data_IF_402050821627
#
_entry.id   IF_402050821627
#
_cell.length_a   1.000
_cell.length_b   1.000
_cell.length_c   1.000
_cell.angle_alpha   90.00
_cell.angle_beta   90.00
_cell.angle_gamma   90.00
#
_symmetry.space_group_name_H-M   'P 1'
#
loop_
_entity.id
_entity.type
_entity.pdbx_description
1 polymer ?
#
# COMPACT_ATOMS: atom_id res chain seq x y z
N UNK A 1 -10.06 -5.83 -21.18
CA UNK A 1 -10.92 -7.02 -22.65
C UNK A 1 -12.03 -7.63 -22.14
N UNK A 2 -12.73 -7.30 -23.16
CA UNK A 2 -14.76 -7.68 -22.73
C UNK A 2 -14.80 -9.12 -24.02
N UNK A 3 -15.21 -9.83 -22.97
CA UNK A 3 -15.92 -11.57 -23.78
C UNK A 3 -16.93 -11.03 -23.86
N UNK A 4 -17.62 -11.29 -25.04
CA UNK A 4 -19.41 -11.43 -25.25
C UNK A 4 -19.61 -12.05 -26.73
N UNK A 5 -20.46 -12.74 -26.28
CA UNK A 5 -21.06 -13.82 -27.45
C UNK A 5 -20.06 -13.96 -28.65
N UNK A 6 -19.25 -14.84 -27.85
CA UNK A 6 -18.19 -15.53 -28.48
C UNK A 6 -17.80 -16.91 -27.94
N UNK A 7 -17.59 -18.48 -28.13
CA UNK A 7 -17.25 -19.47 -27.82
C UNK A 7 -16.10 -19.29 -27.27
N UNK A 8 -15.79 -20.44 -26.40
CA UNK A 8 -14.15 -20.54 -25.74
C UNK A 8 -13.42 -20.75 -27.22
N UNK A 9 -13.50 -22.03 -27.68
CA UNK A 9 -13.23 -22.67 -28.71
C UNK A 9 -12.38 -22.30 -29.77
N UNK A 10 -13.08 -20.82 -29.74
CA UNK A 10 -12.39 -19.93 -31.05
C UNK A 10 -11.39 -19.40 -31.02
N UNK A 11 -10.64 -19.33 -29.36
CA UNK A 11 -9.69 -19.14 -28.45
C UNK A 11 -8.24 -20.41 -28.66
N UNK A 12 -6.92 -20.06 -28.84
CA UNK A 12 -6.33 -21.24 -28.08
C UNK A 12 -6.13 -21.49 -26.87
N UNK A 13 -5.68 -22.64 -26.66
CA UNK A 13 -6.08 -22.36 -24.84
C UNK A 13 -3.98 -21.64 -24.73
N UNK A 14 -3.75 -21.32 -25.26
CA UNK A 14 -2.53 -20.21 -24.79
C UNK A 14 -2.63 -19.07 -25.22
N UNK A 15 -4.11 -18.32 -26.03
CA UNK A 15 -4.91 -17.33 -25.69
C UNK A 15 -5.50 -17.40 -24.51
N UNK A 16 -6.04 -18.11 -24.37
CA UNK A 16 -6.83 -17.96 -22.98
C UNK A 16 -6.23 -17.81 -21.49
N UNK A 17 -5.07 -18.71 -21.62
CA UNK A 17 -4.03 -18.50 -20.34
C UNK A 17 -3.63 -16.95 -20.56
N UNK A 18 -2.94 -16.17 -22.22
CA UNK A 18 -2.39 -15.28 -21.54
C UNK A 18 -3.72 -14.13 -21.35
N UNK A 19 -4.66 -14.55 -21.42
CA UNK A 19 -6.34 -13.91 -21.47
C UNK A 19 -6.21 -13.61 -19.56
N UNK A 20 -6.06 -14.69 -18.95
CA UNK A 20 -5.79 -15.03 -17.56
C UNK A 20 -4.67 -14.15 -16.98
N UNK A 21 -3.66 -14.42 -17.54
CA UNK A 21 -2.49 -13.41 -17.28
C UNK A 21 -2.59 -11.91 -17.17
N UNK A 22 -3.42 -11.56 -18.13
CA UNK A 22 -3.33 -10.14 -18.73
C UNK A 22 -4.32 -9.55 -17.46
N UNK A 23 -5.51 -10.46 -16.53
CA UNK A 23 -5.37 -10.01 -15.53
C UNK A 23 -4.97 -10.48 -14.45
N UNK A 24 -4.29 -11.35 -14.02
CA UNK A 24 -3.85 -11.68 -12.80
C UNK A 24 -2.65 -11.09 -12.63
N UNK A 25 -1.58 -10.89 -13.49
CA UNK A 25 -0.79 -10.65 -13.81
C UNK A 25 0.02 -8.93 -14.24
N UNK A 26 -0.66 -8.82 -14.67
CA UNK A 26 -0.69 -7.42 -15.59
C UNK A 26 -1.47 -6.66 -15.83
N UNK A 27 -2.63 -6.80 -14.32
CA UNK A 27 -3.45 -6.14 -13.79
C UNK A 27 -4.36 -4.95 -14.51
N UNK A 28 -4.63 -6.01 -16.05
CA UNK A 28 -6.16 -5.67 -17.27
C UNK A 28 -7.28 -6.08 -15.82
N UNK A 29 -7.80 -5.73 -16.68
CA UNK A 29 -9.55 -5.77 -16.33
C UNK A 29 -10.55 -6.68 -17.63
N UNK A 30 -10.29 -7.28 -17.13
CA UNK A 30 -11.82 -8.47 -18.18
C UNK A 30 -13.63 -8.10 -17.44
N UNK A 31 -13.99 -8.31 -18.75
CA UNK A 31 -15.60 -8.16 -18.78
C UNK A 31 -16.08 -9.02 -19.30
N UNK A 32 -17.05 -10.12 -18.34
CA UNK A 32 -17.48 -10.95 -19.17
C UNK A 32 -19.43 -11.19 -19.20
N UNK A 33 -19.46 -10.74 -20.55
CA UNK A 33 -21.38 -10.60 -20.96
C UNK A 33 -21.72 -11.81 -21.36
N UNK A 34 -23.28 -11.91 -20.90
CA UNK A 34 -24.23 -12.58 -20.86
C UNK A 34 -24.40 -12.82 -22.79
N UNK A 35 -25.26 -13.99 -22.72
CA UNK A 35 -25.26 -14.32 -24.32
C UNK A 35 -25.26 -15.57 -24.51
N UNK A 36 -25.65 -16.25 -25.82
CA UNK A 36 -25.46 -17.56 -26.06
C UNK A 36 -24.81 -18.41 -25.91
N UNK A 37 -22.97 -17.73 -26.67
CA UNK A 37 -22.08 -18.02 -26.31
C UNK A 37 -21.08 -17.59 -25.04
N UNK A 38 -21.81 -16.99 -23.56
CA UNK A 38 -21.40 -16.74 -22.75
C UNK A 38 -21.38 -17.43 -22.03
N UNK A 39 -20.27 -17.55 -20.78
CA UNK A 39 -20.31 -18.30 -19.31
C UNK A 39 -19.95 -19.95 -19.97
N UNK A 40 -21.07 -20.85 -19.03
CA UNK A 40 -20.97 -22.12 -19.18
C UNK A 40 -20.91 -22.53 -20.93
N UNK A 41 -22.28 -21.69 -21.16
CA UNK A 41 -22.54 -21.84 -22.61
C UNK A 41 -21.56 -22.00 -23.69
N UNK A 42 -20.73 -20.93 -23.42
CA UNK A 42 -19.87 -20.59 -24.41
C UNK A 42 -18.33 -21.37 -23.97
N UNK A 43 -18.62 -22.52 -23.00
CA UNK A 43 -17.62 -23.83 -23.11
C UNK A 43 -16.45 -23.37 -21.90
N UNK A 44 -16.42 -21.79 -21.44
CA UNK A 44 -15.57 -21.01 -20.63
C UNK A 44 -14.94 -22.06 -18.81
N UNK A 45 -16.29 -23.10 -18.60
CA UNK A 45 -16.19 -23.50 -17.70
C UNK A 45 -14.89 -24.08 -17.29
N UNK A 46 -14.28 -24.78 -18.35
CA UNK A 46 -12.84 -25.85 -18.38
C UNK A 46 -11.47 -25.80 -19.03
N UNK A 47 -11.93 -23.61 -18.66
CA UNK A 47 -10.54 -22.79 -19.26
C UNK A 47 -10.17 -22.24 -18.07
N UNK A 48 -8.93 -21.27 -18.16
CA UNK A 48 -8.07 -20.48 -17.00
C UNK A 48 -9.45 -19.19 -17.18
N UNK A 49 -10.08 -18.99 -17.86
CA UNK A 49 -11.33 -18.12 -17.78
C UNK A 49 -12.39 -18.65 -16.29
N UNK A 50 -12.27 -19.50 -16.33
CA UNK A 50 -13.56 -19.78 -15.15
C UNK A 50 -12.81 -19.21 -13.96
N UNK A 51 -11.84 -19.19 -13.56
CA UNK A 51 -10.74 -19.04 -12.70
C UNK A 51 -10.86 -17.26 -12.28
N UNK A 52 -10.89 -16.84 -13.32
CA UNK A 52 -10.99 -15.12 -13.65
C UNK A 52 -12.24 -14.64 -13.21
N UNK A 53 -13.65 -15.69 -13.44
CA UNK A 53 -14.72 -15.40 -13.39
C UNK A 53 -15.33 -15.07 -11.60
N UNK A 54 -16.05 -14.15 -11.58
CA UNK A 54 -16.60 -13.84 -10.32
C UNK A 54 -17.53 -14.82 -9.32
N UNK A 55 -18.42 -15.58 -10.86
CA UNK A 55 -18.95 -16.74 -10.48
C UNK A 55 -18.66 -18.01 -10.26
N UNK A 56 -18.44 -18.88 -10.18
CA UNK A 56 -18.26 -20.35 -10.74
C UNK A 56 -19.00 -20.83 -11.97
N UNK A 57 -18.56 -20.93 -12.68
CA UNK A 57 -19.10 -21.23 -14.16
C UNK A 57 -19.65 -22.76 -13.86
N UNK A 58 -19.16 -23.65 -13.08
CA UNK A 58 -19.74 -25.13 -13.08
C UNK A 58 -20.51 -25.21 -11.60
N UNK A 59 -21.82 -25.76 -11.31
CA UNK A 59 -22.02 -26.23 -9.83
C UNK A 59 -20.98 -27.10 -9.39
N UNK A 60 -20.42 -27.17 -7.92
CA UNK A 60 -20.06 -27.45 -7.38
C UNK A 60 -20.87 -29.36 -6.85
N UNK A 61 -20.70 -30.33 -6.96
CA UNK A 61 -21.42 -31.64 -6.47
C UNK A 61 -22.37 -32.13 -7.68
N UNK A 62 -22.51 -31.93 -9.00
CA UNK A 62 -23.35 -32.66 -9.82
C UNK A 62 -24.73 -32.17 -9.99
N UNK A 63 -24.78 -31.25 -9.51
CA UNK A 63 -26.28 -30.43 -9.33
C UNK A 63 -26.23 -30.08 -10.70
N UNK A 64 -27.37 -29.51 -11.47
CA UNK A 64 -27.05 -28.94 -12.68
C UNK A 64 -27.57 -27.27 -12.63
N UNK A 65 -27.08 -26.42 -11.32
CA UNK A 65 -27.28 -25.42 -11.04
C UNK A 65 -26.30 -24.52 -11.91
N UNK A 66 -26.76 -23.42 -12.94
CA UNK A 66 -25.54 -22.46 -13.53
C UNK A 66 -25.32 -23.37 -15.04
N UNK A 67 -26.79 -23.82 -15.64
CA UNK A 67 -26.54 -24.44 -17.20
C UNK A 67 -27.66 -23.70 -17.44
N UNK A 68 -27.39 -22.87 -18.79
CA UNK A 68 -28.65 -22.64 -19.56
C UNK A 68 -29.21 -20.97 -19.55
N UNK A 69 -30.05 -20.83 -20.10
CA UNK A 69 -30.37 -19.16 -20.23
C UNK A 69 -31.58 -19.14 -19.20
N UNK A 70 -32.04 -18.24 -18.54
CA UNK A 70 -32.73 -17.32 -18.20
C UNK A 70 -33.76 -16.59 -19.30
N UNK A 71 -34.45 -17.23 -19.65
CA UNK A 71 -35.59 -16.48 -20.61
C UNK A 71 -36.96 -16.02 -20.04
N UNK A 72 -36.53 -14.67 -19.71
CA UNK A 72 -38.11 -14.47 -18.90
C UNK A 72 -37.50 -12.63 -18.86
N UNK A 73 -38.52 -11.94 -18.46
CA UNK A 73 -38.95 -10.19 -18.35
C UNK A 73 -38.61 -10.22 -16.50
N UNK A 74 -37.57 -9.34 -16.29
CA UNK A 74 -36.92 -8.97 -14.84
C UNK A 74 -36.55 -7.76 -15.01
N UNK A 75 -37.50 -7.13 -13.90
CA UNK A 75 -35.97 -5.14 -13.37
C UNK A 75 -35.43 -5.72 -12.50
N UNK A 76 -34.09 -5.31 -13.17
CA UNK A 76 -32.88 -5.39 -12.41
C UNK A 76 -32.76 -4.79 -10.86
N UNK A 77 -32.67 -5.81 -10.31
CA UNK A 77 -32.57 -5.54 -8.27
C UNK A 77 -31.01 -5.02 -8.15
N UNK A 78 -31.17 -4.35 -7.33
CA UNK A 78 -29.62 -3.78 -6.81
C UNK A 78 -29.54 -4.27 -5.37
N UNK A 79 -28.50 -5.17 -5.06
CA UNK A 79 -27.98 -5.39 -3.57
C UNK A 79 -27.48 -4.18 -2.89
N UNK A 80 -27.25 -4.37 -1.37
CA UNK A 80 -27.00 -3.47 -0.69
C UNK A 80 -25.91 -2.87 -1.16
N UNK A 81 -24.51 -3.72 -1.93
CA UNK A 81 -23.50 -3.00 -1.87
C UNK A 81 -23.68 -2.40 -3.21
N UNK A 82 -24.06 -3.17 -3.85
CA UNK A 82 -24.52 -2.39 -5.25
C UNK A 82 -25.43 -0.61 -5.32
N UNK A 83 -26.15 -0.62 -4.10
CA UNK A 83 -26.83 0.69 -3.93
C UNK A 83 -25.44 2.02 -3.21
N UNK A 84 -24.68 1.28 -2.82
CA UNK A 84 -23.29 1.72 -2.73
C UNK A 84 -22.22 2.16 -3.08
N UNK A 85 -22.04 1.21 -4.07
CA UNK A 85 -20.91 0.57 -5.00
C UNK A 85 -21.16 2.14 -6.47
N UNK A 86 -19.91 2.76 -6.65
CA UNK A 86 -19.61 3.70 -7.89
C UNK A 86 -20.27 3.19 -9.20
N UNK A 87 -20.19 2.12 -9.86
CA UNK A 87 -20.58 1.04 -10.79
C UNK A 87 -21.82 1.71 -11.18
N UNK A 88 -22.72 1.53 -9.99
CA UNK A 88 -24.19 1.66 -10.16
C UNK A 88 -25.01 2.70 -10.11
N UNK A 89 -24.12 3.82 -9.85
CA UNK A 89 -24.41 5.39 -9.89
C UNK A 89 -24.93 5.87 -10.78
N UNK A 90 -26.05 6.13 -11.21
CA UNK A 90 -26.63 6.71 -12.42
C UNK A 90 -26.97 8.58 -12.25
N UNK A 91 -27.43 9.06 -10.85
CA UNK A 91 -27.54 9.53 -10.36
C UNK A 91 -26.58 10.34 -8.45
N UNK A 92 -25.95 11.62 -8.51
CA UNK A 92 -25.76 11.86 -7.49
C UNK A 92 -25.79 11.61 -6.19
N UNK A 93 -27.15 11.78 -6.39
CA UNK A 93 -28.35 11.69 -4.77
C UNK A 93 -28.73 10.61 -5.15
N UNK A 94 -28.59 9.56 -3.49
CA UNK A 94 -28.58 8.17 -3.58
C UNK A 94 -30.21 7.88 -3.97
N UNK A 95 -31.07 8.80 -3.37
CA UNK A 95 -32.56 8.34 -3.40
C UNK A 95 -32.75 8.70 -5.03
N UNK A 96 -32.74 9.44 -5.98
CA UNK A 96 -33.01 9.83 -7.10
C UNK A 96 -31.86 8.48 -7.79
N UNK A 97 -31.18 8.42 -7.74
CA UNK A 97 -30.30 7.06 -8.26
C UNK A 97 -31.01 5.84 -7.93
N UNK A 98 -32.10 5.64 -7.39
CA UNK A 98 -32.68 4.37 -6.89
C UNK A 98 -33.88 3.95 -7.56
N UNK A 99 -34.86 5.26 -7.51
CA UNK A 99 -35.82 5.84 -8.38
C UNK A 99 -35.41 5.53 -9.65
N UNK A 100 -34.50 5.94 -10.03
CA UNK A 100 -34.16 5.81 -11.71
C UNK A 100 -33.57 4.62 -12.26
N UNK A 101 -33.03 3.53 -11.41
CA UNK A 101 -32.93 2.40 -11.29
C UNK A 101 -34.08 1.16 -11.45
N UNK A 102 -35.43 1.66 -10.44
CA UNK A 102 -36.84 0.83 -10.46
C UNK A 102 -37.32 1.17 -11.54
N UNK A 103 -37.31 2.62 -12.24
CA UNK A 103 -37.65 2.67 -13.74
C UNK A 103 -37.39 2.41 -14.55
N UNK A 104 -36.12 1.71 -14.70
CA UNK A 104 -35.14 1.25 -15.82
C UNK A 104 -36.03 0.01 -16.20
N UNK A 105 -35.77 -0.18 -17.83
CA UNK A 105 -37.29 -1.18 -18.88
C UNK A 105 -36.40 -2.53 -18.04
N UNK A 106 -37.40 -3.80 -18.25
CA UNK A 106 -36.85 -5.11 -18.11
C UNK A 106 -36.00 -5.61 -19.11
N UNK A 107 -35.39 -6.14 -18.62
CA UNK A 107 -34.40 -6.95 -18.99
C UNK A 107 -35.03 -8.05 -19.43
N UNK A 108 -34.77 -9.22 -20.82
CA UNK A 108 -35.47 -10.26 -21.33
C UNK A 108 -34.70 -11.59 -20.71
N UNK A 109 -33.50 -11.31 -19.92
CA UNK A 109 -33.07 -12.75 -19.73
C UNK A 109 -31.35 -12.80 -19.50
N UNK A 110 -31.23 -13.80 -18.52
CA UNK A 110 -29.11 -14.06 -18.45
C UNK A 110 -28.57 -15.06 -18.46
N UNK A 111 -27.51 -15.38 -18.62
CA UNK A 111 -27.01 -16.96 -17.96
C UNK A 111 -27.02 -17.32 -16.56
N UNK A 112 -27.62 -18.42 -16.67
CA UNK A 112 -27.31 -18.88 -15.30
C UNK A 112 -26.00 -19.31 -14.80
N UNK A 113 -25.35 -19.00 -13.70
CA UNK A 113 -24.18 -18.92 -13.08
C UNK A 113 -24.36 -19.79 -11.81
N UNK A 114 -23.33 -20.51 -11.52
CA UNK A 114 -22.95 -21.16 -10.16
C UNK A 114 -22.81 -19.79 -9.20
N UNK A 115 -23.01 -20.27 -7.99
CA UNK A 115 -22.46 -19.36 -6.92
C UNK A 115 -21.17 -18.52 -7.05
N UNK A 116 -21.32 -17.07 -6.46
CA UNK A 116 -20.24 -15.93 -6.15
C UNK A 116 -19.33 -16.67 -5.23
N UNK A 117 -17.67 -16.29 -5.94
CA UNK A 117 -16.53 -16.87 -5.35
C UNK A 117 -16.49 -15.99 -4.35
N UNK A 118 -16.03 -16.13 -3.11
CA UNK A 118 -15.80 -15.29 -1.78
C UNK A 118 -15.11 -14.16 -1.76
N UNK A 119 -14.35 -13.86 -3.32
CA UNK A 119 -13.36 -12.46 -3.31
C UNK A 119 -14.53 -11.58 -4.24
N UNK A 120 -16.05 -12.47 -4.45
CA UNK A 120 -16.90 -11.58 -5.35
C UNK A 120 -18.01 -10.60 -4.47
N UNK A 121 -18.00 -9.67 -5.50
CA UNK A 121 -19.48 -8.71 -4.42
C UNK A 121 -20.05 -8.61 -5.61
N UNK A 122 -21.43 -9.38 -5.28
CA UNK A 122 -22.77 -8.81 -6.03
C UNK A 122 -23.49 -7.51 -5.96
N UNK A 123 -23.29 -7.26 -7.30
CA UNK A 123 -24.26 -5.39 -7.16
C UNK A 123 -25.58 -5.55 -7.67
N UNK A 124 -26.28 -6.57 -8.77
CA UNK A 124 -27.29 -6.75 -9.12
C UNK A 124 -27.64 -8.08 -9.12
N UNK A 125 -28.75 -8.03 -9.30
CA UNK A 125 -29.56 -9.26 -9.29
C UNK A 125 -31.13 -9.37 -10.02
N UNK A 126 -31.06 -11.11 -10.12
CA UNK A 126 -33.13 -10.75 -10.30
C UNK A 126 -33.56 -10.80 -9.30
N UNK A 127 -34.50 -9.74 -8.71
CA UNK A 127 -35.37 -10.25 -7.47
C UNK A 127 -36.74 -11.36 -7.80
N UNK A 128 -36.94 -11.41 -8.37
CA UNK A 128 -37.83 -12.44 -9.15
C UNK A 128 -37.76 -14.07 -9.07
N UNK A 129 -36.57 -14.39 -9.12
CA UNK A 129 -35.75 -15.51 -9.23
C UNK A 129 -35.89 -16.20 -8.25
N UNK A 130 -36.01 -17.86 -8.51
CA UNK A 130 -35.78 -18.40 -7.66
C UNK A 130 -34.82 -19.23 -7.13
N UNK A 131 -34.47 -19.13 -5.76
CA UNK A 131 -32.30 -19.33 -5.93
C UNK A 131 -32.81 -21.18 -6.14
N UNK A 132 -33.91 -21.70 -6.11
CA UNK A 132 -34.19 -23.31 -6.22
C UNK A 132 -33.81 -23.39 -7.88
N UNK A 133 -33.97 -22.54 -8.61
CA UNK A 133 -33.40 -22.42 -9.91
C UNK A 133 -31.89 -22.53 -10.53
N UNK A 134 -31.20 -21.80 -9.42
CA UNK A 134 -29.56 -21.27 -9.55
C UNK A 134 -29.29 -19.91 -9.13
N UNK A 135 -28.22 -19.46 -9.51
CA UNK A 135 -27.73 -17.81 -9.16
C UNK A 135 -28.80 -17.18 -9.91
N UNK A 136 -29.17 -15.97 -8.71
CA UNK A 136 -29.54 -14.78 -9.87
C UNK A 136 -28.88 -13.86 -9.68
N UNK A 137 -27.78 -13.92 -9.90
CA UNK A 137 -26.59 -12.68 -9.85
C UNK A 137 -26.68 -12.27 -11.37
N UNK A 138 -26.64 -11.34 -11.72
CA UNK A 138 -26.89 -10.15 -12.43
C UNK A 138 -25.83 -9.54 -13.08
N UNK A 139 -25.09 -8.79 -11.77
CA UNK A 139 -23.76 -8.18 -12.21
C UNK A 139 -23.06 -8.22 -10.73
N UNK A 140 -21.59 -8.81 -11.29
CA UNK A 140 -20.62 -9.54 -9.95
C UNK A 140 -19.26 -9.03 -10.33
N UNK A 141 -18.87 -8.37 -9.11
CA UNK A 141 -16.84 -7.87 -9.81
C UNK A 141 -16.52 -8.46 -8.67
N UNK A 142 -15.16 -8.83 -8.89
CA UNK A 142 -14.38 -9.12 -8.18
C UNK A 142 -13.04 -8.66 -8.28
N UNK A 143 -11.68 -8.39 -7.63
CA UNK A 143 -10.09 -8.06 -7.63
C UNK A 143 -9.90 -9.36 -7.69
N UNK A 144 -8.85 -9.46 -9.07
CA UNK A 144 -8.19 -11.45 -9.14
C UNK A 144 -6.75 -10.80 -9.72
N UNK A 145 -5.89 -11.48 -8.85
CA UNK A 145 -4.56 -11.35 -9.09
C UNK A 145 -4.31 -9.62 -8.67
N UNK A 146 -3.77 -8.93 -10.13
CA UNK A 146 -3.47 -7.40 -9.83
C UNK A 146 -4.32 -6.66 -10.46
N UNK A 147 -5.07 -7.69 -11.12
CA UNK A 147 -6.20 -7.29 -11.96
C UNK A 147 -8.02 -7.08 -11.19
N UNK A 148 -8.93 -6.51 -12.52
CA UNK A 148 -10.30 -7.00 -12.08
C UNK A 148 -10.97 -7.70 -12.68
N UNK A 149 -11.71 -8.14 -12.72
CA UNK A 149 -12.62 -9.08 -12.79
C UNK A 149 -14.45 -8.67 -12.75
N UNK A 150 -14.91 -8.64 -14.06
CA UNK A 150 -16.63 -8.57 -14.04
C UNK A 150 -17.46 -9.75 -15.12
N UNK A 151 -18.80 -9.85 -14.05
CA UNK A 151 -19.39 -10.55 -14.98
C UNK A 151 -21.10 -9.95 -15.04
N UNK A 152 -21.47 -9.52 -16.23
CA UNK A 152 -22.47 -9.25 -16.68
C UNK A 152 -23.44 -10.22 -16.85
N UNK A 153 -24.19 -10.98 -16.94
CA UNK A 153 -25.09 -11.93 -16.82
C UNK A 153 -25.73 -11.68 -18.27
N UNK A 154 -26.37 -10.98 -17.68
CA UNK A 154 -27.66 -10.32 -18.71
C UNK A 154 -27.34 -9.91 -20.32
N UNK A 155 -28.12 -10.01 -21.32
CA UNK A 155 -27.70 -9.84 -22.48
C UNK A 155 -28.77 -8.77 -23.62
N UNK A 156 -29.36 -8.12 -22.61
CA UNK A 156 -30.40 -7.25 -23.05
C UNK A 156 -30.68 -5.88 -22.58
N UNK A 157 -29.26 -5.60 -21.88
CA UNK A 157 -29.42 -4.16 -21.72
C UNK A 157 -29.76 -2.92 -22.52
N UNK A 158 -29.10 -3.44 -23.88
CA UNK A 158 -29.83 -2.40 -25.27
C UNK A 158 -30.99 -1.91 -25.33
N UNK A 159 -31.76 -2.45 -24.42
CA UNK A 159 -33.26 -2.41 -24.46
C UNK A 159 -33.52 -1.56 -23.57
N UNK A 160 -32.37 -1.04 -22.36
CA UNK A 160 -32.67 -0.13 -22.30
C UNK A 160 -32.36 1.60 -23.06
N UNK A 161 -31.87 1.25 -23.88
CA UNK A 161 -31.73 2.90 -24.60
C UNK A 161 -32.83 2.90 -25.39
N UNK A 162 -33.07 1.57 -25.97
CA UNK A 162 -34.15 1.44 -27.04
C UNK A 162 -35.40 1.90 -26.91
N UNK A 163 -35.90 1.59 -25.36
CA UNK A 163 -37.27 1.67 -24.64
C UNK A 163 -37.53 2.88 -24.10
N UNK A 164 -35.97 3.89 -23.84
CA UNK A 164 -36.52 5.11 -23.02
C UNK A 164 -36.34 6.35 -23.78
N UNK A 165 -36.74 7.35 -23.33
CA UNK A 165 -36.32 8.90 -24.25
C UNK A 165 -34.94 8.71 -24.67
N UNK A 166 -35.06 9.19 -25.80
CA UNK A 166 -33.77 9.62 -26.84
C UNK A 166 -32.73 10.62 -26.26
N UNK A 167 -32.89 11.26 -24.51
CA UNK A 167 -32.15 12.78 -24.31
C UNK A 167 -31.91 11.85 -22.66
N UNK A 168 -32.11 10.15 -22.08
CA UNK A 168 -31.76 9.76 -21.38
C UNK A 168 -30.22 8.91 -21.37
N UNK A 169 -29.64 8.92 -20.82
CA UNK A 169 -28.20 8.97 -20.11
C UNK A 169 -28.03 7.51 -19.46
N UNK A 170 -28.90 7.01 -18.56
CA UNK A 170 -28.80 5.81 -17.64
C UNK A 170 -28.15 4.76 -18.77
N UNK A 171 -28.56 4.30 -19.62
CA UNK A 171 -27.42 3.29 -20.54
C UNK A 171 -25.95 3.64 -20.75
N UNK A 172 -25.58 4.48 -21.30
CA UNK A 172 -24.51 5.19 -21.41
C UNK A 172 -23.83 5.40 -20.32
N UNK A 173 -24.24 5.73 -19.06
CA UNK A 173 -23.51 6.17 -18.03
C UNK A 173 -23.27 4.56 -17.21
N UNK A 174 -23.85 3.97 -17.50
CA UNK A 174 -23.90 2.27 -17.15
C UNK A 174 -22.99 1.88 -17.66
N UNK A 175 -22.65 2.09 -18.94
CA UNK A 175 -21.68 1.40 -19.45
C UNK A 175 -20.30 2.44 -19.19
N UNK A 176 -20.62 3.16 -19.32
CA UNK A 176 -18.85 4.37 -18.87
C UNK A 176 -18.76 4.47 -17.65
N UNK A 177 -19.26 3.99 -17.06
CA UNK A 177 -18.80 3.44 -15.49
C UNK A 177 -18.18 1.94 -15.55
N UNK A 178 -18.77 1.23 -16.04
CA UNK A 178 -18.28 -0.09 -15.99
C UNK A 178 -16.84 -0.30 -16.81
N UNK A 179 -16.66 0.53 -18.35
CA UNK A 179 -15.70 0.87 -18.58
C UNK A 179 -14.48 1.28 -17.90
N UNK A 180 -14.50 2.88 -17.35
CA UNK A 180 -14.03 3.35 -15.92
C UNK A 180 -13.07 1.92 -15.17
N UNK A 181 -14.14 1.18 -14.82
CA UNK A 181 -13.98 0.38 -13.65
C UNK A 181 -13.08 -0.87 -14.00
N UNK A 182 -13.11 -0.85 -15.11
CA UNK A 182 -12.11 -2.43 -16.08
C UNK A 182 -10.88 -1.62 -16.57
N UNK A 183 -10.98 0.01 -16.68
CA UNK A 183 -9.46 0.42 -17.37
C UNK A 183 -8.41 1.09 -16.21
N UNK A 184 -8.55 0.59 -15.00
CA UNK A 184 -8.04 0.61 -13.99
C UNK A 184 -6.54 0.56 -14.88
N UNK A 185 -5.10 1.45 -14.26
CA UNK A 185 -4.44 1.37 -14.86
C UNK A 185 -3.34 0.37 -14.90
N UNK A 186 -3.42 -1.19 -16.12
CA UNK A 186 -2.75 -2.00 -15.96
C UNK A 186 -1.20 -1.26 -16.23
N UNK A 187 -0.31 -1.48 -15.17
CA UNK A 187 0.76 -1.30 -15.60
C UNK A 187 1.43 -1.80 -16.93
N UNK A 188 1.98 -0.91 -17.40
CA UNK A 188 2.55 -0.81 -18.53
C UNK A 188 4.03 -1.74 -18.60
N UNK A 189 4.91 -1.91 -19.14
CA UNK A 189 6.17 -2.42 -19.32
C UNK A 189 6.95 -1.97 -18.24
N UNK A 190 6.62 -0.61 -18.12
CA UNK A 190 7.63 0.14 -17.02
C UNK A 190 6.48 0.31 -16.20
N UNK A 191 6.63 -0.04 -14.51
CA UNK A 191 5.60 0.26 -13.17
C UNK A 191 6.03 1.14 -12.55
N UNK A 192 6.27 2.43 -12.71
CA UNK A 192 7.16 3.30 -11.10
C UNK A 192 6.05 3.36 -10.00
N UNK A 193 6.08 2.92 -8.79
CA UNK A 193 5.99 3.00 -7.25
C UNK A 193 6.88 3.62 -6.56
N UNK A 194 6.09 4.18 -5.67
CA UNK A 194 7.28 4.79 -4.28
C UNK A 194 6.25 4.49 -3.19
N UNK A 195 7.35 4.34 -2.06
CA UNK A 195 6.89 3.56 -0.74
C UNK A 195 5.66 4.68 -0.33
N UNK A 196 5.97 5.73 -0.46
CA UNK A 196 4.70 6.93 0.22
C UNK A 196 4.55 7.61 -0.66
N UNK A 197 3.57 8.49 -0.51
CA UNK A 197 2.85 9.56 -1.14
C UNK A 197 3.39 10.99 -0.58
N UNK A 198 3.51 10.73 0.55
CA UNK A 198 4.35 12.19 1.18
C UNK A 198 5.22 12.07 2.00
N UNK A 199 6.15 12.83 2.10
CA UNK A 199 7.22 12.46 2.67
C UNK A 199 8.02 13.74 3.71
N UNK A 200 8.66 13.60 4.76
CA UNK A 200 8.93 14.92 5.29
C UNK A 200 10.22 15.70 4.11
N UNK A 201 10.77 16.99 4.77
CA UNK A 201 11.72 16.85 4.88
C UNK A 201 13.44 16.58 4.80
N UNK A 202 13.97 15.90 3.92
CA UNK A 202 15.08 15.37 4.17
C UNK A 202 14.88 13.99 3.93
N UNK A 203 13.66 13.42 4.40
CA UNK A 203 13.20 12.22 4.15
C UNK A 203 13.88 11.24 3.09
N UNK A 204 14.62 10.09 2.77
CA UNK A 204 14.88 9.05 1.47
C UNK A 204 13.13 8.66 0.97
N UNK A 205 13.13 9.28 -0.35
CA UNK A 205 12.09 8.27 -1.35
C UNK A 205 12.68 7.32 -1.86
N UNK A 206 12.17 6.35 -1.80
CA UNK A 206 12.53 5.13 -2.70
C UNK A 206 11.37 4.50 -3.28
N UNK A 207 12.42 5.23 -4.49
CA UNK A 207 11.74 4.77 -6.16
C UNK A 207 12.21 3.50 -6.64
N UNK A 208 11.33 2.44 -6.43
CA UNK A 208 10.86 1.46 -7.16
C UNK A 208 9.72 1.17 -8.64
N UNK A 209 10.89 0.44 -9.21
CA UNK A 209 10.00 0.53 -11.17
C UNK A 209 10.41 -0.92 -11.23
N UNK A 210 8.59 -1.52 -11.48
CA UNK A 210 9.04 -2.59 -12.35
C UNK A 210 9.21 -2.58 -13.96
N UNK A 211 10.00 -3.80 -14.01
CA UNK A 211 9.93 -3.33 -15.70
C UNK A 211 10.07 -4.71 -16.51
N UNK A 212 9.40 -4.84 -17.52
CA UNK A 212 8.97 -6.03 -18.39
C UNK A 212 9.35 -6.01 -19.49
N UNK A 213 9.78 -7.21 -20.65
CA UNK A 213 10.48 -7.30 -21.97
C UNK A 213 8.60 -7.19 -23.17
N UNK A 214 9.08 -7.60 -24.37
CA UNK A 214 8.04 -7.26 -24.94
C UNK A 214 6.63 -8.25 -24.47
N UNK A 215 7.26 -9.14 -24.19
CA UNK A 215 6.47 -10.56 -23.76
C UNK A 215 5.77 -10.49 -22.11
N UNK A 216 6.19 -9.45 -22.19
CA UNK A 216 5.89 -8.85 -20.23
C UNK A 216 6.84 -9.98 -19.33
N UNK A 217 7.63 -10.43 -19.71
CA UNK A 217 8.52 -11.58 -18.60
C UNK A 217 9.40 -9.74 -17.78
N UNK A 218 9.30 -10.52 -16.24
CA UNK A 218 10.78 -9.75 -16.10
C UNK A 218 11.92 -9.37 -16.44
N UNK A 219 12.31 -8.50 -16.99
CA UNK A 219 13.48 -7.70 -17.58
C UNK A 219 14.73 -7.30 -16.44
N UNK A 220 15.51 -8.28 -16.25
CA UNK A 220 16.53 -8.23 -15.60
C UNK A 220 17.86 -7.57 -15.95
N UNK A 221 17.91 -7.02 -17.11
CA UNK A 221 19.16 -6.01 -17.97
C UNK A 221 18.60 -4.71 -18.59
N UNK A 222 17.68 -4.25 -17.84
CA UNK A 222 17.25 -2.88 -18.59
C UNK A 222 18.10 -1.94 -17.99
N UNK A 223 18.02 -1.05 -18.75
CA UNK A 223 18.43 0.44 -18.18
C UNK A 223 17.49 1.64 -17.82
N UNK A 224 17.38 1.79 -16.44
CA UNK A 224 16.04 2.19 -16.15
C UNK A 224 16.49 3.56 -15.22
N UNK A 225 15.85 4.52 -15.50
CA UNK A 225 16.22 6.19 -15.16
C UNK A 225 15.33 6.62 -14.78
N UNK A 226 15.15 7.11 -13.52
CA UNK A 226 13.98 8.10 -13.11
C UNK A 226 14.65 9.20 -13.66
N UNK A 227 13.59 10.45 -14.12
CA UNK A 227 13.70 11.61 -14.00
C UNK A 227 12.84 12.56 -13.02
N UNK A 228 12.98 13.61 -11.61
CA UNK A 228 12.49 13.88 -10.81
C UNK A 228 12.76 15.52 -11.01
N UNK A 229 11.27 15.80 -10.97
CA UNK A 229 10.98 17.31 -11.96
C UNK A 229 10.58 17.69 -10.42
N UNK A 230 11.30 18.93 -10.03
CA UNK A 230 11.05 19.53 -8.50
C UNK A 230 9.95 20.55 -8.61
N UNK A 231 9.65 21.43 -8.04
CA UNK A 231 8.25 22.01 -7.72
C UNK A 231 8.70 23.68 -8.58
N UNK A 232 9.77 23.77 -8.78
CA UNK A 232 10.74 24.69 -9.24
C UNK A 232 11.08 24.61 -10.62
N UNK A 233 10.97 23.28 -11.13
CA UNK A 233 10.94 22.77 -12.45
C UNK A 233 12.53 22.50 -12.64
N UNK A 234 13.21 22.25 -11.77
CA UNK A 234 14.59 21.50 -11.94
C UNK A 234 14.46 20.05 -11.95
N UNK A 235 15.45 19.35 -13.14
CA UNK A 235 14.90 18.10 -13.18
C UNK A 235 16.20 17.32 -12.69
N UNK A 236 16.31 16.17 -12.13
CA UNK A 236 17.62 15.23 -11.52
C UNK A 236 17.37 13.94 -12.45
N UNK A 237 18.34 13.49 -13.06
CA UNK A 237 18.54 11.80 -13.37
C UNK A 237 18.87 11.11 -12.70
N UNK A 238 18.14 9.84 -11.71
CA UNK A 238 19.38 9.20 -11.15
C UNK A 238 18.67 7.95 -11.66
N UNK A 239 19.19 6.92 -11.63
CA UNK A 239 19.91 5.38 -12.08
C UNK A 239 18.91 4.71 -11.37
N UNK A 240 18.10 3.57 -11.45
CA UNK A 240 17.93 2.69 -11.09
C UNK A 240 18.74 1.49 -11.32
N UNK A 241 19.04 1.13 -9.62
CA UNK A 241 19.90 -0.09 -10.00
C UNK A 241 19.07 -1.27 -9.45
N UNK A 242 19.41 -2.77 -10.04
CA UNK A 242 19.04 -4.00 -10.15
C UNK A 242 18.27 -4.33 -8.77
N UNK A 243 17.08 -4.28 -8.34
CA UNK A 243 17.33 -5.16 -6.98
C UNK A 243 17.69 -6.45 -6.93
N UNK A 244 18.73 -6.86 -6.52
CA UNK A 244 18.87 -8.76 -6.86
C UNK A 244 18.33 -9.25 -5.38
N UNK A 245 17.49 -10.08 -6.25
CA UNK A 245 16.93 -11.24 -5.42
C UNK A 245 14.78 -10.87 -6.10
N UNK A 246 14.93 -9.84 -6.36
CA UNK A 246 13.39 -9.51 -7.15
C UNK A 246 13.52 -9.21 -8.85
N UNK A 247 13.18 -10.35 -9.36
CA UNK A 247 13.22 -10.16 -11.41
C UNK A 247 12.49 -8.73 -11.71
N UNK A 248 13.19 -8.49 -12.17
CA UNK A 248 12.35 -6.90 -13.42
C UNK A 248 12.52 -5.63 -12.33
N UNK A 249 12.59 -6.09 -11.47
CA UNK A 249 12.81 -4.80 -10.13
C UNK A 249 13.76 -3.86 -9.65
N UNK A 250 13.83 -2.64 -9.99
CA UNK A 250 14.98 -1.67 -10.16
C UNK A 250 14.81 -0.84 -9.08
N UNK A 251 15.53 -0.24 -8.14
CA UNK A 251 15.13 0.66 -6.96
C UNK A 251 16.60 1.52 -6.66
N UNK A 252 15.90 2.76 -6.53
CA UNK A 252 16.91 3.99 -6.59
C UNK A 252 16.47 4.82 -5.15
N UNK A 253 17.38 5.24 -4.30
CA UNK A 253 16.90 6.14 -3.45
C UNK A 253 17.32 7.84 -3.86
N UNK A 254 16.13 8.74 -3.67
CA UNK A 254 16.45 9.58 -3.54
C UNK A 254 16.20 10.82 -2.56
N UNK A 255 17.04 12.09 -1.90
CA UNK A 255 16.59 13.10 -1.05
C UNK A 255 16.13 14.06 -1.73
N UNK A 256 15.19 14.27 -1.61
CA UNK A 256 14.38 15.34 -1.59
C UNK A 256 14.89 16.96 -1.52
N UNK A 257 15.73 17.78 -1.69
CA UNK A 257 16.33 19.09 -1.26
C UNK A 257 14.75 20.55 -1.28
N UNK A 258 14.00 20.07 -2.03
CA UNK A 258 12.43 21.34 -1.56
C UNK A 258 11.57 20.76 -1.49
N UNK A 259 11.21 21.45 -0.30
CA UNK A 259 9.40 20.58 0.01
C UNK A 259 8.56 21.51 -1.37
N UNK A 260 7.85 20.54 -1.87
CA UNK A 260 6.32 21.09 -2.49
C UNK A 260 5.99 19.57 -3.12
N UNK A 261 5.68 19.84 -4.33
CA UNK A 261 4.96 18.11 -5.65
C UNK A 261 6.52 18.32 -6.45
N UNK A 262 6.70 16.89 -6.34
CA UNK A 262 7.84 16.55 -7.20
C UNK A 262 7.15 15.14 -8.18
N UNK A 263 7.50 15.43 -9.28
CA UNK A 263 6.99 14.39 -10.47
C UNK A 263 8.27 13.53 -10.80
N UNK A 264 7.82 12.48 -10.90
CA UNK A 264 8.94 11.56 -11.13
C UNK A 264 9.02 10.65 -12.39
N UNK A 265 9.57 10.71 -13.94
CA UNK A 265 9.24 9.88 -14.56
C UNK A 265 10.36 9.11 -14.77
N UNK A 266 9.70 7.61 -14.66
CA UNK A 266 10.68 6.50 -14.81
C UNK A 266 10.71 6.20 -16.82
N UNK A 267 11.86 5.68 -17.14
CA UNK A 267 12.00 5.52 -18.28
C UNK A 267 12.69 4.41 -18.45
N UNK A 268 12.90 3.56 -19.50
CA UNK A 268 13.42 2.25 -19.63
C UNK A 268 13.87 2.53 -21.31
N UNK A 269 15.50 2.16 -21.38
CA UNK A 269 15.92 2.65 -22.51
C UNK A 269 16.23 1.16 -22.97
N UNK A 270 15.52 0.59 -23.90
CA UNK A 270 16.20 -0.68 -24.33
C UNK A 270 16.97 -0.77 -25.73
N UNK A 271 18.29 -1.88 -25.79
CA UNK A 271 18.43 -1.54 -27.39
C UNK A 271 18.16 -1.43 -28.42
N UNK A 272 17.22 -1.53 -28.70
CA UNK A 272 15.96 -2.22 -29.89
C UNK A 272 15.13 -0.67 -29.61
N UNK A 273 16.32 0.54 -29.21
CA UNK A 273 15.06 1.62 -29.06
C UNK A 273 13.78 2.32 -29.11
N UNK A 274 13.21 1.55 -28.34
CA UNK A 274 11.97 1.54 -27.75
C UNK A 274 12.01 2.06 -26.27
N UNK A 275 11.64 3.08 -26.00
CA UNK A 275 11.48 4.18 -25.02
C UNK A 275 10.29 3.70 -23.80
N UNK A 276 10.19 2.99 -23.00
CA UNK A 276 8.95 2.60 -22.04
C UNK A 276 9.00 3.73 -21.16
N UNK A 277 8.10 4.78 -20.71
CA UNK A 277 7.68 5.44 -19.73
C UNK A 277 6.46 5.05 -18.93
N UNK A 278 6.62 5.77 -17.36
CA UNK A 278 5.90 5.65 -16.32
C UNK A 278 5.88 6.67 -16.03
N UNK A 279 4.66 7.21 -15.02
CA UNK A 279 4.69 8.40 -14.50
C UNK A 279 4.15 8.46 -13.13
N UNK A 280 4.92 9.05 -11.69
CA UNK A 280 4.01 9.31 -10.50
C UNK A 280 4.73 10.57 -9.99
N UNK A 281 4.22 10.98 -8.55
CA UNK A 281 4.96 11.62 -7.64
C UNK A 281 4.61 11.40 -6.76
N UNK A 282 4.90 12.77 -5.46
CA UNK A 282 5.05 13.00 -4.52
C UNK A 282 5.12 14.04 -3.98
N UNK A 283 5.34 14.31 -2.57
CA UNK A 283 4.47 15.65 -1.61
C UNK A 283 5.62 15.67 -0.43
N UNK A 284 6.46 16.50 -0.34
CA UNK A 284 7.38 17.06 0.31
C UNK A 284 7.03 17.84 1.03
N UNK A 285 6.54 18.22 2.60
CA UNK A 285 6.12 18.97 3.53
C UNK A 285 7.13 18.38 4.85
N UNK A 286 6.97 20.00 5.66
CA UNK A 286 7.46 20.02 6.97
C UNK A 286 6.90 18.54 7.75
N UNK A 287 7.55 17.88 8.66
CA UNK A 287 7.45 17.02 9.16
C UNK A 287 6.46 17.39 10.74
N UNK A 288 5.31 16.64 10.72
CA UNK A 288 4.34 17.26 11.47
C UNK A 288 4.20 16.26 12.44
N UNK A 289 5.12 15.32 12.26
CA UNK A 289 4.67 13.81 13.37
C UNK A 289 5.37 14.44 14.37
N UNK A 290 5.96 15.53 15.18
CA UNK A 290 5.76 15.61 16.46
C UNK A 290 5.07 15.82 16.65
N UNK A 291 4.13 16.86 16.29
CA UNK A 291 2.64 17.15 16.81
C UNK A 291 1.55 16.34 16.51
N UNK A 292 1.92 15.19 15.60
CA UNK A 292 0.37 13.85 15.41
C UNK A 292 0.09 13.10 16.97
N UNK A 293 1.69 12.83 17.79
CA UNK A 293 2.01 11.81 18.33
C UNK A 293 2.63 12.53 19.29
N UNK A 294 1.98 13.78 20.01
CA UNK A 294 2.61 14.32 21.02
C UNK A 294 2.23 13.85 23.14
N UNK A 295 2.25 12.48 22.62
CA UNK A 295 1.36 11.87 23.59
C UNK A 295 2.51 11.32 24.03
N UNK A 296 2.83 11.45 25.92
CA UNK A 296 4.03 10.60 27.06
C UNK A 296 4.00 9.14 26.68
N UNK A 297 4.76 8.87 26.13
CA UNK A 297 5.57 7.24 26.06
C UNK A 297 6.06 6.61 27.42
N UNK A 298 5.20 6.84 28.64
CA UNK A 298 5.26 6.65 29.26
C UNK A 298 5.83 5.23 30.07
N UNK A 299 5.81 4.47 29.49
CA UNK A 299 5.86 3.15 29.47
C UNK A 299 7.55 2.64 28.71
N UNK A 300 7.63 3.37 27.61
CA UNK A 300 9.27 3.02 26.87
C UNK A 300 10.43 3.95 27.69
N UNK A 301 9.54 5.24 28.27
CA UNK A 301 10.34 5.89 29.38
C UNK A 301 10.73 5.17 30.59
N UNK A 302 9.68 4.59 31.19
CA UNK A 302 10.10 3.44 32.43
C UNK A 302 11.40 2.62 31.59
N UNK A 303 10.80 1.43 30.81
CA UNK A 303 11.48 0.54 30.53
C UNK A 303 12.91 0.64 30.11
N UNK A 304 13.10 2.08 29.27
CA UNK A 304 14.63 2.66 29.39
C UNK A 304 15.30 3.04 30.47
N UNK A 305 14.81 3.43 31.70
CA UNK A 305 15.67 3.68 32.89
C UNK A 305 15.83 2.51 33.86
N UNK A 306 14.92 1.61 33.00
CA UNK A 306 14.85 0.12 34.03
C UNK A 306 16.40 -0.60 33.58
N UNK A 307 16.71 -0.23 32.27
CA UNK A 307 17.47 -0.52 30.85
C UNK A 307 18.66 -0.45 31.44
N UNK A 308 18.82 1.52 31.81
CA UNK A 308 20.03 2.10 31.65
C UNK A 308 20.49 2.21 33.11
N UNK A 309 19.77 1.74 34.37
CA UNK A 309 20.29 1.98 35.43
C UNK A 309 19.65 3.71 36.26
N UNK A 310 19.07 4.66 34.91
CA UNK A 310 18.07 5.51 35.67
C UNK A 310 17.12 5.06 36.07
N UNK A 311 16.26 6.17 36.21
CA UNK A 311 14.61 6.58 37.52
C UNK A 311 13.64 7.91 36.39
N UNK A 312 12.63 7.19 35.95
CA UNK A 312 11.67 7.71 35.45
C UNK A 312 11.02 8.16 36.64
N UNK A 313 10.60 9.35 36.54
CA UNK A 313 10.04 10.44 37.11
C UNK A 313 9.07 11.43 36.16
N UNK A 314 7.59 11.21 36.96
CA UNK A 314 6.77 11.61 35.86
C UNK A 314 6.42 13.42 36.75
N UNK A 315 6.37 13.83 35.61
CA UNK A 315 5.92 15.55 35.99
C UNK A 315 5.68 16.04 37.50
N UNK A 316 4.25 15.64 37.47
CA UNK A 316 3.95 15.97 39.28
C UNK A 316 4.77 15.41 39.82
N UNK A 317 5.79 14.71 39.94
CA UNK A 317 6.66 14.78 40.94
C UNK A 317 8.17 14.85 40.61
N UNK A 318 8.51 15.56 40.18
CA UNK A 318 9.68 16.68 39.77
C UNK A 318 10.53 16.47 40.99
N UNK A 319 9.82 17.32 41.76
CA UNK A 319 10.61 17.42 43.07
C UNK A 319 11.37 16.57 43.69
N UNK A 320 10.65 15.43 43.18
CA UNK A 320 11.93 14.05 44.04
C UNK A 320 13.07 13.82 43.69
N UNK A 321 13.75 14.65 42.18
CA UNK A 321 14.82 14.44 41.39
C UNK A 321 15.85 14.91 42.36
N UNK A 322 15.68 16.08 43.05
CA UNK A 322 17.42 16.61 43.64
C UNK A 322 17.52 16.29 44.88
N UNK A 323 16.66 14.91 45.25
CA UNK A 323 16.90 14.25 46.19
C UNK A 323 17.71 12.90 46.02
N UNK A 324 17.66 12.63 44.68
CA UNK A 324 18.05 11.06 44.38
C UNK A 324 19.43 11.50 42.91
N UNK A 325 20.07 13.16 43.27
CA UNK A 325 20.86 13.42 42.31
C UNK A 325 21.82 13.35 43.26
N UNK A 326 22.86 11.76 43.53
CA UNK A 326 23.81 12.15 44.71
C UNK A 326 24.96 13.36 44.63
N UNK A 327 24.89 13.99 45.65
CA UNK A 327 26.01 14.89 45.81
C UNK A 327 27.63 14.65 45.16
N UNK A 328 27.53 14.85 43.93
CA UNK A 328 28.61 14.56 43.30
C UNK A 328 30.03 15.45 44.27
N UNK A 329 30.71 14.48 45.22
CA UNK A 329 31.66 14.94 45.91
C UNK A 329 32.94 14.89 45.38
N UNK A 330 33.09 16.24 44.59
CA UNK A 330 34.14 16.21 44.53
C UNK A 330 35.07 16.37 45.48
N UNK A 331 36.06 15.18 45.44
CA UNK A 331 37.18 15.02 46.08
C UNK A 331 38.10 15.98 45.95
N UNK A 332 38.12 17.65 45.58
CA UNK A 332 38.85 18.22 45.50
C UNK A 332 40.16 18.08 46.37
N UNK A 333 41.11 17.04 45.75
CA UNK A 333 42.57 17.40 46.53
C UNK A 333 43.17 18.17 46.39
N UNK A 334 42.62 19.37 47.87
CA UNK A 334 43.33 20.43 48.26
C UNK A 334 45.00 19.50 48.51
N UNK A 335 46.05 19.77 48.44
CA UNK A 335 47.48 19.78 48.60
C UNK A 335 47.38 20.34 49.74
N UNK A 336 46.93 20.12 50.96
CA UNK A 336 47.88 21.03 52.07
C UNK A 336 49.06 20.80 52.01
N UNK A 337 49.90 21.60 51.90
CA UNK A 337 50.66 22.06 52.15
C UNK A 337 51.26 22.06 53.73
N UNK A 338 51.78 21.33 54.33
CA UNK A 338 51.88 21.74 55.57
C UNK A 338 53.64 22.28 55.58
N UNK A 339 54.10 23.86 56.03
CA UNK A 339 54.94 23.81 56.30
C UNK A 339 56.02 22.99 57.53
N UNK A 340 56.79 22.35 57.37
CA UNK A 340 57.52 21.72 58.36
C UNK A 340 57.90 22.43 59.34
N UNK A 341 58.01 23.95 59.50
CA UNK A 341 58.73 25.05 60.49
C UNK A 341 56.91 25.02 61.56
N UNK A 342 56.19 24.09 61.01
CA UNK A 342 55.07 24.58 62.42
C UNK A 342 54.90 23.58 62.91
N UNK A 343 55.69 22.54 62.87
CA UNK A 343 55.58 21.14 63.75
C UNK A 343 56.43 21.67 64.73
N UNK A 344 55.62 21.57 66.17
CA UNK A 344 55.95 22.17 67.19
C UNK A 344 57.34 21.01 67.66
N UNK A 345 56.65 19.59 67.16
CA UNK A 345 57.77 18.24 67.52
C UNK A 345 58.57 18.36 66.92
N UNK A 346 58.88 18.81 66.07
CA UNK A 346 60.63 19.10 65.54
C UNK A 346 61.42 20.34 66.12
N UNK A 347 60.51 21.08 66.38
CA UNK A 347 61.45 22.00 67.69
C UNK A 347 61.94 21.35 69.01
N UNK A 348 60.70 20.56 69.41
CA UNK A 348 61.20 19.96 70.30
C UNK A 348 62.26 18.90 70.21
N UNK A 349 62.71 18.64 69.12
CA UNK A 349 63.40 16.92 68.97
C UNK A 349 64.55 17.98 68.69
N UNK A 350 65.06 18.99 68.06
CA UNK A 350 66.47 19.82 67.67
C UNK A 350 66.69 20.09 69.02
N UNK A 351 65.73 20.95 69.76
CA UNK A 351 66.01 21.21 71.03
C UNK A 351 66.67 20.36 71.87
N UNK A 352 65.89 18.73 72.34
CA UNK A 352 66.34 17.96 72.82
C UNK A 352 67.61 17.16 72.62
N UNK A 353 67.91 17.13 71.05
CA UNK A 353 69.01 16.87 70.94
C UNK A 353 70.52 17.59 71.10
N UNK A 354 70.14 19.58 71.19
CA UNK A 354 70.70 20.20 71.71
C UNK A 354 71.58 20.41 72.84
N UNK A 355 70.45 20.02 74.17
CA UNK A 355 70.55 19.90 75.25
C UNK A 355 71.18 18.33 75.79
N UNK A 356 70.78 17.63 74.77
CA UNK A 356 72.19 16.38 75.05
C UNK A 356 73.02 16.47 74.99
N UNK A 357 72.79 16.93 73.24
CA UNK A 357 75.12 17.51 72.99
C UNK A 357 75.23 18.31 74.28
N UNK A 358 75.03 19.43 74.46
CA UNK A 358 75.85 20.20 75.66
C UNK A 358 75.59 19.64 76.90
N UNK A 359 74.71 18.96 77.40
CA UNK A 359 74.72 18.02 78.81
C UNK A 359 75.88 17.05 78.57
N UNK A 360 76.50 16.65 77.87
CA UNK A 360 77.41 15.14 77.44
C UNK A 360 78.89 16.03 77.01
N UNK A 361 78.87 17.16 76.50
CA UNK A 361 80.13 18.16 76.22
C UNK A 361 80.54 18.56 77.94
N UNK A 362 79.36 19.35 78.31
CA UNK A 362 79.68 19.36 79.80
C UNK A 362 79.78 18.69 81.31
N UNK A 363 79.75 17.58 80.45
CA UNK A 363 79.84 15.83 81.72
C UNK A 363 81.37 15.54 81.01
N UNK A 364 81.87 15.85 79.67
CA UNK A 364 83.42 15.60 79.23
C UNK A 364 84.21 16.44 79.53
N UNK A 365 83.91 17.38 79.88
CA UNK A 365 85.08 18.50 80.24
C UNK A 365 85.67 19.48 79.36
N UNK A 366 84.61 19.09 78.13
CA UNK A 366 85.41 20.20 77.06
C UNK A 366 84.23 21.95 77.22
N UNK A 367 85.06 22.38 77.76
CA UNK A 367 84.15 24.01 77.67
C UNK A 367 83.96 24.68 76.22
#
# INVERSE_FOLDING_TARGET
MILGDIEASWFTPEQLSMTEEFVSIRGGGLLMLGGDQGFQEGGYADTPLADVSPTRLRASGGDAWGMGIVDRSFRLGLTPDGRNHALMRLDADQNKNLAQWDEMPELSGYNRVGLTKPGATVLAIDPTADLLEGSNVILAIQRYGKGRSMAFTAFSSWRWQMLMESVDQSHERFWQQIARWLALSSPGQVAAALDKESYAEHETVTITSHVFDNTYEPANEASVWAQITGPTGQSEAVQLAWAFGDNGVYRAEYQPKIGGIHQVEVSVRSPASITFRDQTGFSVAPSVAEFTDATLRADVLKRLSESTGGVYVPLKDIQTITNRIPPVKQTTSMTRERDLRDTTPLFSAIFLFLGVEWFLRRRKGLS
#
